data_IF_008613658707
#
_entry.id   IF_008613658707
#
_cell.length_a   1.000
_cell.length_b   1.000
_cell.length_c   1.000
_cell.angle_alpha   90.00
_cell.angle_beta   90.00
_cell.angle_gamma   90.00
#
_symmetry.space_group_name_H-M   'P 1'
#
loop_
_entity.id
_entity.type
_entity.pdbx_description
1 polymer ?
#
# COMPACT_ATOMS: atom_id res chain seq x y z
N UNK A 1 -68.52 7.24 -80.90
CA UNK A 1 -67.49 7.86 -79.43
C UNK A 1 -66.98 6.82 -78.59
N UNK A 2 -65.54 6.25 -79.12
CA UNK A 2 -64.76 5.74 -77.89
C UNK A 2 -64.70 4.20 -77.55
N UNK A 3 -64.03 3.35 -78.26
CA UNK A 3 -63.63 2.18 -77.57
C UNK A 3 -63.70 1.14 -76.46
N UNK A 4 -63.34 -0.33 -77.38
CA UNK A 4 -63.03 -1.11 -76.09
C UNK A 4 -61.85 -1.19 -75.33
N UNK A 5 -61.65 -1.75 -74.02
CA UNK A 5 -60.35 -3.11 -74.19
C UNK A 5 -61.14 -3.96 -73.32
N UNK A 6 -60.82 -5.35 -74.24
CA UNK A 6 -60.40 -6.96 -73.44
C UNK A 6 -59.17 -6.83 -72.76
N UNK A 7 -58.75 -7.61 -72.67
CA UNK A 7 -58.99 -8.84 -71.20
C UNK A 7 -57.63 -8.89 -69.87
N UNK A 8 -58.24 -9.43 -69.13
CA UNK A 8 -56.91 -9.88 -67.94
C UNK A 8 -56.83 -11.13 -67.50
N UNK A 9 -56.46 -11.66 -67.85
CA UNK A 9 -55.64 -13.45 -67.36
C UNK A 9 -55.53 -13.45 -65.69
N UNK A 10 -55.86 -14.28 -65.26
CA UNK A 10 -55.28 -15.23 -64.02
C UNK A 10 -54.16 -15.53 -63.75
N UNK A 11 -53.13 -14.48 -62.93
CA UNK A 11 -51.46 -15.09 -62.80
C UNK A 11 -52.07 -16.07 -61.53
N UNK A 12 -50.63 -17.29 -62.15
CA UNK A 12 -50.64 -18.46 -60.92
C UNK A 12 -49.29 -18.34 -60.18
N UNK A 13 -49.91 -18.07 -58.74
CA UNK A 13 -49.09 -18.08 -57.54
C UNK A 13 -47.79 -18.53 -57.32
N UNK A 14 -46.68 -17.92 -57.47
CA UNK A 14 -45.64 -18.49 -57.34
C UNK A 14 -44.90 -18.52 -56.22
N UNK A 15 -44.59 -20.01 -55.79
CA UNK A 15 -44.46 -20.43 -54.46
C UNK A 15 -42.69 -20.92 -54.15
N UNK A 16 -41.87 -19.48 -55.12
CA UNK A 16 -40.83 -20.48 -55.25
C UNK A 16 -39.68 -19.31 -55.06
N UNK A 17 -39.86 -18.44 -53.43
CA UNK A 17 -38.28 -17.69 -53.08
C UNK A 17 -38.16 -18.01 -51.85
N UNK A 18 -38.70 -18.83 -51.04
CA UNK A 18 -38.39 -18.69 -49.48
C UNK A 18 -36.56 -19.72 -49.55
N UNK A 19 -36.44 -20.53 -50.33
CA UNK A 19 -34.80 -20.82 -50.35
C UNK A 19 -33.74 -20.25 -50.48
N UNK A 20 -33.79 -18.77 -50.88
CA UNK A 20 -32.78 -18.09 -50.65
C UNK A 20 -32.26 -17.38 -49.42
N UNK A 21 -33.53 -17.33 -48.76
CA UNK A 21 -32.94 -16.72 -47.41
C UNK A 21 -32.14 -17.60 -46.10
N UNK A 22 -32.28 -19.18 -46.68
CA UNK A 22 -32.11 -20.28 -45.68
C UNK A 22 -30.55 -20.39 -46.10
N UNK A 23 -29.97 -20.37 -47.51
CA UNK A 23 -28.63 -20.43 -47.61
C UNK A 23 -27.66 -19.35 -46.30
N UNK A 24 -28.07 -17.43 -46.75
CA UNK A 24 -26.96 -17.21 -45.67
C UNK A 24 -26.72 -17.05 -44.69
N UNK A 25 -28.35 -17.70 -43.95
CA UNK A 25 -28.67 -17.99 -42.61
C UNK A 25 -28.08 -19.31 -42.29
N UNK A 26 -28.17 -20.42 -42.92
CA UNK A 26 -27.06 -21.36 -42.85
C UNK A 26 -25.90 -21.64 -42.43
N UNK A 27 -25.21 -20.21 -43.21
CA UNK A 27 -24.02 -20.02 -43.33
C UNK A 27 -22.98 -19.61 -42.38
N UNK A 28 -23.76 -18.75 -41.86
CA UNK A 28 -23.90 -17.51 -40.92
C UNK A 28 -24.04 -18.55 -39.57
N UNK A 29 -24.78 -19.91 -39.35
CA UNK A 29 -24.97 -20.50 -38.42
C UNK A 29 -23.95 -21.48 -38.38
N UNK A 30 -23.07 -22.47 -39.55
CA UNK A 30 -22.26 -23.00 -39.82
C UNK A 30 -21.11 -22.18 -39.33
N UNK A 31 -20.55 -21.38 -39.96
CA UNK A 31 -19.69 -19.98 -39.32
C UNK A 31 -19.44 -19.63 -38.11
N UNK A 32 -20.84 -18.96 -37.16
CA UNK A 32 -20.96 -19.02 -35.77
C UNK A 32 -20.49 -20.03 -35.30
N UNK A 33 -20.84 -21.82 -35.66
CA UNK A 33 -20.77 -22.88 -34.98
C UNK A 33 -18.73 -23.21 -35.13
N UNK A 34 -18.24 -22.98 -36.29
CA UNK A 34 -17.38 -23.40 -36.28
C UNK A 34 -16.20 -22.36 -35.64
N UNK A 35 -15.81 -21.04 -36.18
CA UNK A 35 -15.26 -20.00 -35.70
C UNK A 35 -15.88 -18.72 -34.82
N UNK A 36 -16.85 -18.92 -34.19
CA UNK A 36 -17.51 -18.52 -33.18
C UNK A 36 -16.92 -18.04 -31.91
N UNK A 37 -16.64 -19.90 -31.25
CA UNK A 37 -15.42 -20.06 -30.48
C UNK A 37 -13.95 -19.44 -30.65
N UNK A 38 -13.26 -19.32 -31.93
CA UNK A 38 -12.33 -18.64 -31.99
C UNK A 38 -12.29 -17.14 -32.27
N UNK A 39 -12.90 -16.45 -33.30
CA UNK A 39 -13.50 -15.32 -32.91
C UNK A 39 -13.83 -14.60 -31.60
N UNK A 40 -14.62 -15.18 -31.03
CA UNK A 40 -14.86 -14.90 -29.58
C UNK A 40 -13.81 -15.02 -28.54
N UNK A 41 -12.90 -16.22 -28.62
CA UNK A 41 -11.68 -15.87 -28.28
C UNK A 41 -10.74 -14.88 -28.27
N UNK A 42 -10.68 -14.57 -29.37
CA UNK A 42 -9.60 -13.81 -30.23
C UNK A 42 -9.89 -11.87 -29.77
N UNK A 43 -11.52 -11.93 -29.91
CA UNK A 43 -12.22 -10.73 -29.41
C UNK A 43 -12.19 -10.32 -27.61
N UNK A 44 -12.29 -11.57 -27.10
CA UNK A 44 -12.09 -11.58 -25.90
C UNK A 44 -10.05 -11.50 -24.86
N UNK A 45 -9.96 -12.02 -25.67
CA UNK A 45 -7.96 -11.31 -25.80
C UNK A 45 -7.95 -10.36 -25.79
N UNK A 46 -8.13 -9.93 -27.10
CA UNK A 46 -7.79 -8.66 -27.75
C UNK A 46 -8.98 -7.05 -26.73
N UNK A 47 -9.86 -7.41 -26.36
CA UNK A 47 -10.59 -6.42 -25.54
C UNK A 47 -10.20 -6.45 -23.68
N UNK A 48 -9.46 -7.96 -23.44
CA UNK A 48 -9.37 -8.28 -22.35
C UNK A 48 -7.59 -7.35 -22.28
N UNK A 49 -6.65 -7.53 -23.02
CA UNK A 49 -5.39 -6.72 -23.26
C UNK A 49 -5.58 -5.07 -23.41
N UNK A 50 -6.50 -4.74 -23.58
CA UNK A 50 -7.13 -3.24 -24.51
C UNK A 50 -7.70 -3.36 -22.79
N UNK A 51 -8.65 -3.28 -22.35
CA UNK A 51 -8.91 -3.42 -20.67
C UNK A 51 -8.05 -3.12 -19.80
N UNK A 52 -6.98 -4.28 -19.50
CA UNK A 52 -5.91 -4.12 -19.02
C UNK A 52 -4.50 -3.13 -19.09
N UNK A 53 -5.03 -2.67 -20.39
CA UNK A 53 -3.99 -1.58 -20.60
C UNK A 53 -4.84 -0.30 -19.97
N UNK A 54 -6.38 -0.38 -19.82
CA UNK A 54 -6.55 0.50 -20.01
C UNK A 54 -6.37 1.25 -18.22
N UNK A 55 -6.45 -0.14 -17.53
CA UNK A 55 -6.56 -0.32 -16.38
C UNK A 55 -5.06 0.21 -15.48
N UNK A 56 -4.29 -0.15 -16.49
CA UNK A 56 -2.79 0.23 -16.06
C UNK A 56 -2.66 1.74 -16.09
N UNK A 57 -3.35 2.45 -17.21
CA UNK A 57 -3.18 3.90 -17.00
C UNK A 57 -4.21 4.77 -16.39
N UNK A 58 -5.17 3.92 -15.61
CA UNK A 58 -6.04 4.54 -14.73
C UNK A 58 -5.13 4.56 -13.20
N UNK A 59 -4.46 3.65 -13.47
CA UNK A 59 -3.46 3.13 -12.05
C UNK A 59 -2.37 4.33 -12.13
N UNK A 60 -1.59 4.66 -12.95
CA UNK A 60 -0.54 5.42 -13.32
C UNK A 60 -1.41 7.10 -13.06
N UNK A 61 -2.71 7.30 -13.38
CA UNK A 61 -3.23 8.44 -13.05
C UNK A 61 -3.30 8.49 -11.46
N UNK A 62 -3.81 7.41 -11.02
CA UNK A 62 -4.28 7.63 -9.83
C UNK A 62 -2.83 7.59 -8.64
N UNK A 63 -1.57 6.83 -9.28
CA UNK A 63 -0.68 7.27 -8.41
C UNK A 63 0.00 8.61 -8.62
N UNK A 64 -0.06 9.46 -9.15
CA UNK A 64 0.52 10.81 -9.80
C UNK A 64 -0.72 11.55 -8.97
N UNK A 65 -1.86 11.34 -8.63
CA UNK A 65 -2.53 12.25 -7.89
C UNK A 65 -2.52 11.63 -6.22
N UNK A 66 -2.50 10.37 -5.90
CA UNK A 66 -1.67 10.14 -4.47
C UNK A 66 -0.86 10.20 -4.15
N UNK A 67 0.26 10.31 -5.09
CA UNK A 67 1.86 11.26 -4.40
C UNK A 67 1.66 12.53 -3.61
N UNK A 68 0.35 13.36 -4.32
CA UNK A 68 -0.03 14.42 -4.16
C UNK A 68 -0.20 14.60 -3.08
N UNK A 69 -1.41 13.60 -2.58
CA UNK A 69 -1.82 13.60 -1.21
C UNK A 69 -1.07 13.20 -0.19
N UNK A 70 -0.54 12.29 -0.95
CA UNK A 70 0.26 11.81 0.47
C UNK A 70 1.47 12.74 1.17
N UNK A 71 1.56 13.84 0.37
CA UNK A 71 2.49 14.79 0.97
C UNK A 71 1.47 15.84 1.40
N UNK A 72 0.35 15.84 1.29
CA UNK A 72 -0.41 17.21 2.19
C UNK A 72 -0.77 16.77 3.40
N UNK A 73 -0.61 18.44 4.42
CA UNK A 73 -0.86 17.87 5.84
C UNK A 73 -2.52 17.83 6.27
N UNK A 74 -2.60 16.59 6.79
CA UNK A 74 -4.06 16.35 7.26
C UNK A 74 -4.38 17.88 7.69
N UNK A 75 -5.97 18.26 7.95
CA UNK A 75 -6.55 19.35 8.29
C UNK A 75 -6.65 18.87 9.84
N UNK A 76 -6.20 19.78 11.28
CA UNK A 76 -6.76 19.91 12.05
C UNK A 76 -8.28 19.54 12.78
N UNK A 77 -9.35 19.94 11.60
CA UNK A 77 -10.87 19.96 11.98
C UNK A 77 -11.23 19.42 10.72
N UNK A 78 -12.40 19.20 10.82
CA UNK A 78 -13.22 18.67 9.61
C UNK A 78 -14.56 19.70 9.31
N UNK A 79 -13.71 20.80 9.42
CA UNK A 79 -14.88 22.31 9.65
C UNK A 79 -14.61 22.65 8.14
N UNK A 80 -16.33 22.55 7.10
CA UNK A 80 -16.56 22.78 6.10
C UNK A 80 -15.66 21.87 5.12
N UNK A 81 -15.82 20.71 4.98
CA UNK A 81 -14.67 19.17 4.82
C UNK A 81 -14.90 19.70 2.97
N UNK A 82 -16.31 19.93 2.36
CA UNK A 82 -16.33 20.21 1.00
C UNK A 82 -15.47 21.33 0.51
N UNK A 83 -15.10 22.11 1.18
CA UNK A 83 -14.39 23.27 0.65
C UNK A 83 -12.77 22.79 0.33
N UNK A 84 -12.45 21.93 1.51
CA UNK A 84 -11.07 21.52 1.77
C UNK A 84 -9.81 20.71 1.14
N UNK A 85 -9.11 21.42 0.17
CA UNK A 85 -8.61 20.61 -1.00
C UNK A 85 -8.04 19.00 -0.88
N UNK A 86 -8.31 18.90 0.66
CA UNK A 86 -7.25 17.61 1.10
C UNK A 86 -8.59 16.21 1.17
N UNK A 87 -9.87 16.80 1.54
CA UNK A 87 -11.31 16.34 1.91
C UNK A 87 -11.15 15.66 -0.17
N UNK A 88 -11.65 16.89 -0.48
CA UNK A 88 -11.84 16.60 -2.25
C UNK A 88 -11.02 16.07 -3.04
N UNK A 89 -9.54 15.91 -2.72
CA UNK A 89 -8.95 14.86 -3.31
C UNK A 89 -8.87 13.14 -2.54
N UNK A 90 -8.94 13.25 -1.25
CA UNK A 90 -9.40 12.13 -0.57
C UNK A 90 -10.46 11.08 -1.47
N UNK A 91 -11.67 12.25 -1.41
CA UNK A 91 -13.02 11.41 -2.18
C UNK A 91 -12.55 11.60 -4.04
N UNK A 92 -12.20 12.06 -4.19
CA UNK A 92 -11.89 11.55 -6.00
C UNK A 92 -10.80 10.68 -5.71
N UNK A 93 -9.72 10.05 -5.23
CA UNK A 93 -9.27 9.25 -4.96
C UNK A 93 -9.91 7.67 -4.89
N UNK A 94 -10.67 7.68 -3.77
CA UNK A 94 -11.92 7.20 -3.33
C UNK A 94 -12.85 6.48 -4.26
N UNK A 95 -12.97 7.39 -4.68
CA UNK A 95 -14.43 7.02 -6.41
C UNK A 95 -13.11 6.37 -7.25
N UNK A 96 -12.32 6.67 -7.54
CA UNK A 96 -11.21 5.97 -8.85
C UNK A 96 -10.91 4.52 -8.06
N UNK A 97 -10.57 4.45 -7.15
CA UNK A 97 -10.62 2.83 -6.38
C UNK A 97 -11.96 2.20 -6.22
N UNK A 98 -12.94 2.85 -6.03
CA UNK A 98 -14.20 2.10 -6.34
C UNK A 98 -14.99 1.54 -7.79
N UNK A 99 -14.14 2.84 -8.95
CA UNK A 99 -14.87 2.33 -9.68
C UNK A 99 -13.89 1.13 -10.80
N UNK A 100 -12.91 1.53 -10.43
CA UNK A 100 -11.75 0.61 -10.68
C UNK A 100 -11.88 -0.87 -10.39
N UNK A 101 -12.39 -1.02 -8.91
CA UNK A 101 -12.84 -2.34 -8.33
C UNK A 101 -14.04 -3.28 -8.88
N UNK A 102 -14.70 -2.07 -9.44
CA UNK A 102 -16.07 -2.78 -10.20
C UNK A 102 -15.50 -3.31 -11.43
N UNK A 103 -15.13 -2.28 -12.50
CA UNK A 103 -14.70 -2.75 -13.44
C UNK A 103 -13.56 -4.05 -13.32
N UNK A 104 -12.95 -4.02 -12.61
CA UNK A 104 -12.04 -5.43 -12.31
C UNK A 104 -13.28 -6.78 -11.96
N UNK A 105 -14.06 -6.58 -11.13
CA UNK A 105 -15.42 -7.10 -11.10
C UNK A 105 -16.04 -7.69 -12.11
N UNK A 106 -16.29 -7.11 -13.28
CA UNK A 106 -17.01 -7.28 -14.47
C UNK A 106 -15.77 -8.46 -15.29
N UNK A 107 -14.42 -7.71 -15.14
CA UNK A 107 -13.59 -8.27 -16.08
C UNK A 107 -13.12 -9.82 -15.45
N UNK A 108 -13.10 -10.21 -14.66
CA UNK A 108 -13.16 -11.22 -13.57
C UNK A 108 -13.98 -12.21 -13.88
N UNK A 109 -14.89 -12.11 -14.04
CA UNK A 109 -16.32 -12.57 -14.36
C UNK A 109 -15.62 -13.02 -16.04
N UNK A 110 -15.84 -12.38 -16.99
CA UNK A 110 -15.44 -12.56 -18.43
C UNK A 110 -13.81 -13.12 -18.66
N UNK A 111 -13.23 -13.12 -18.02
CA UNK A 111 -11.86 -14.03 -18.07
C UNK A 111 -11.03 -14.59 -17.12
N UNK A 112 -10.54 -15.76 -17.89
CA UNK A 112 -9.98 -17.14 -17.07
C UNK A 112 -8.82 -16.71 -16.23
N UNK A 113 -7.91 -15.88 -15.92
CA UNK A 113 -6.87 -15.23 -15.53
C UNK A 113 -7.18 -14.75 -13.62
N UNK A 114 -7.56 -15.60 -13.41
CA UNK A 114 -7.53 -15.50 -11.77
C UNK A 114 -6.57 -14.87 -10.93
N UNK A 115 -5.38 -15.34 -11.67
CA UNK A 115 -4.27 -14.58 -10.66
C UNK A 115 -4.15 -13.24 -11.04
N UNK A 116 -4.32 -13.04 -12.04
CA UNK A 116 -3.72 -11.26 -12.38
C UNK A 116 -5.26 -10.44 -12.34
N UNK A 117 -6.20 -11.03 -11.98
CA UNK A 117 -7.60 -10.88 -11.58
C UNK A 117 -7.58 -9.91 -9.76
N UNK A 118 -6.85 -11.75 -9.37
CA UNK A 118 -6.62 -11.44 -8.19
C UNK A 118 -5.67 -10.24 -7.75
N UNK A 119 -4.15 -9.89 -8.22
CA UNK A 119 -3.05 -9.40 -8.24
C UNK A 119 -4.10 -7.87 -8.58
N UNK A 120 -5.11 -7.42 -9.19
CA UNK A 120 -5.62 -6.09 -9.78
C UNK A 120 -6.59 -5.86 -8.82
N UNK A 121 -7.63 -6.76 -8.26
CA UNK A 121 -7.67 -6.72 -6.97
C UNK A 121 -7.29 -6.00 -5.77
N UNK A 122 -6.11 -6.95 -5.30
CA UNK A 122 -4.96 -6.50 -3.99
C UNK A 122 -4.50 -5.39 -4.55
N UNK A 123 -3.94 -4.61 -5.20
CA UNK A 123 -3.48 -3.43 -6.10
C UNK A 123 -4.39 -2.60 -5.39
N UNK A 124 -5.67 -2.36 -5.47
CA UNK A 124 -6.60 -1.29 -5.48
C UNK A 124 -7.16 -1.40 -3.76
N UNK A 125 -7.07 -2.54 -2.91
CA UNK A 125 -6.88 -3.03 -1.54
C UNK A 125 -6.09 -2.32 -1.01
N UNK A 126 -4.58 -2.30 -1.27
CA UNK A 126 -3.56 -1.73 -1.14
C UNK A 126 -3.58 -0.03 -1.23
N UNK A 127 -4.29 0.20 -2.34
CA UNK A 127 -4.51 1.73 -2.63
C UNK A 127 -5.03 2.19 -1.32
N UNK A 128 -6.09 1.65 -1.43
CA UNK A 128 -7.12 1.69 -0.39
C UNK A 128 -6.46 1.93 1.32
N UNK A 129 -5.51 0.52 1.58
CA UNK A 129 -5.28 0.76 2.73
C UNK A 129 -4.26 2.18 2.91
N UNK A 130 -3.65 2.54 2.08
CA UNK A 130 -2.42 3.60 1.67
C UNK A 130 -3.23 5.34 2.21
N UNK A 131 -4.60 4.85 1.60
CA UNK A 131 -4.91 6.46 1.80
C UNK A 131 -5.93 6.49 3.44
N UNK A 132 -5.82 5.34 4.04
CA UNK A 132 -6.35 5.44 5.42
C UNK A 132 -5.35 5.27 6.56
N UNK A 133 -4.26 5.03 6.11
CA UNK A 133 -3.34 5.39 7.27
C UNK A 133 -2.27 6.64 6.81
N UNK A 134 -1.56 6.84 7.78
CA UNK A 134 -0.49 7.95 7.86
C UNK A 134 0.97 7.57 8.10
N UNK A 135 1.75 7.25 7.22
CA UNK A 135 2.86 6.76 6.75
C UNK A 135 4.11 7.84 6.90
N UNK A 136 4.18 8.43 7.59
CA UNK A 136 5.08 9.75 8.15
C UNK A 136 6.37 9.27 9.01
N UNK A 137 7.69 10.04 9.09
CA UNK A 137 8.68 9.63 9.61
C UNK A 137 8.27 9.77 11.38
N UNK A 138 7.56 10.40 12.35
CA UNK A 138 7.36 10.57 13.67
C UNK A 138 6.10 9.21 14.00
N UNK A 139 5.20 8.48 13.18
CA UNK A 139 4.79 7.76 13.47
C UNK A 139 5.57 6.22 12.94
N UNK A 140 6.28 6.38 12.07
CA UNK A 140 7.53 5.38 11.92
C UNK A 140 8.14 5.36 13.24
N UNK A 141 8.30 6.12 14.44
CA UNK A 141 9.33 5.98 15.37
C UNK A 141 8.36 5.66 16.59
N UNK A 142 7.36 5.75 16.40
CA UNK A 142 6.00 5.55 17.37
C UNK A 142 6.22 4.04 17.26
N UNK A 143 5.80 3.47 16.31
CA UNK A 143 5.98 2.23 15.50
C UNK A 143 6.99 1.20 15.77
N UNK A 144 7.90 1.65 15.55
CA UNK A 144 9.14 0.84 16.18
C UNK A 144 9.72 1.10 17.28
N UNK A 145 9.31 2.08 18.01
CA UNK A 145 9.85 2.12 19.89
C UNK A 145 8.69 1.86 20.32
N UNK A 146 7.22 2.43 20.40
CA UNK A 146 5.94 2.37 21.39
C UNK A 146 5.63 1.11 20.82
N UNK A 147 5.71 0.51 19.53
CA UNK A 147 4.34 -0.65 19.31
C UNK A 147 3.44 0.03 18.42
N UNK A 148 3.25 1.21 18.18
CA UNK A 148 1.70 1.66 17.89
C UNK A 148 1.44 1.85 16.53
N UNK A 149 0.91 1.20 15.83
CA UNK A 149 0.35 1.00 14.64
C UNK A 149 0.15 2.27 13.96
N UNK A 150 0.83 2.54 12.72
CA UNK A 150 0.40 4.17 12.03
C UNK A 150 -1.17 4.57 12.15
N UNK A 151 -1.25 5.61 12.66
CA UNK A 151 -2.69 6.30 12.59
C UNK A 151 -3.48 6.43 11.52
N UNK A 152 -4.37 6.47 11.44
CA UNK A 152 -5.72 6.69 10.85
C UNK A 152 -5.72 8.05 10.04
N UNK A 153 -5.70 8.68 8.62
CA UNK A 153 -5.83 9.80 8.51
C UNK A 153 -7.20 9.92 8.49
N UNK A 154 -7.79 11.57 8.80
CA UNK A 154 -9.05 11.78 8.59
C UNK A 154 -9.66 11.47 7.74
N UNK A 155 -10.85 11.34 7.77
CA UNK A 155 -11.94 10.56 6.54
C UNK A 155 -13.32 11.33 6.37
N UNK A 156 -13.63 11.50 6.21
CA UNK A 156 -15.48 11.95 5.91
C UNK A 156 -16.01 10.24 5.59
N UNK A 157 -15.62 9.52 5.18
CA UNK A 157 -16.08 8.03 4.90
C UNK A 157 -16.09 7.13 5.94
N UNK A 158 -16.57 6.53 6.54
CA UNK A 158 -16.86 5.40 7.27
C UNK A 158 -17.59 4.16 6.86
N UNK A 159 -16.84 3.50 6.04
CA UNK A 159 -17.43 2.21 5.51
C UNK A 159 -16.60 0.60 5.30
N UNK A 160 -15.33 0.57 6.14
CA UNK A 160 -14.23 -0.11 6.42
C UNK A 160 -13.55 -0.18 7.27
N UNK A 161 -13.23 -1.24 7.96
CA UNK A 161 -12.06 -1.26 9.10
C UNK A 161 -10.51 -1.35 8.52
N UNK A 162 -10.05 -0.92 8.68
CA UNK A 162 -7.97 -0.77 8.36
C UNK A 162 -7.99 -2.39 8.24
N UNK A 163 -7.84 -2.95 9.80
CA UNK A 163 -8.55 -4.42 9.85
C UNK A 163 -9.03 -5.50 8.37
N UNK A 164 -10.11 -4.81 8.09
CA UNK A 164 -10.97 -5.42 6.75
C UNK A 164 -9.88 -5.44 5.50
N UNK A 165 -9.74 -4.22 5.29
CA UNK A 165 -9.13 -3.96 4.31
C UNK A 165 -7.73 -5.19 3.99
N UNK A 166 -7.13 -4.62 5.09
CA UNK A 166 -5.40 -5.64 5.60
C UNK A 166 -5.57 -6.94 5.23
N UNK A 167 -6.56 -7.32 5.75
CA UNK A 167 -7.38 -8.83 5.54
C UNK A 167 -7.49 -9.51 4.13
N UNK A 168 -8.27 -8.42 3.10
CA UNK A 168 -8.64 -8.44 2.19
C UNK A 168 -7.51 -8.13 0.78
N UNK A 169 -6.49 -7.41 0.98
CA UNK A 169 -5.29 -6.96 0.68
C UNK A 169 -4.60 -8.42 0.60
N UNK A 170 -4.12 -9.27 1.79
CA UNK A 170 -3.64 -10.66 2.16
C UNK A 170 -3.78 -11.51 1.35
N UNK A 171 -5.71 -11.69 1.65
CA UNK A 171 -6.05 -12.66 0.63
C UNK A 171 -6.07 -12.77 -0.86
N UNK A 172 -5.93 -11.45 -1.10
CA UNK A 172 -6.10 -11.32 -2.65
C UNK A 172 -4.56 -11.04 -3.15
N UNK A 173 -3.42 -10.98 -2.71
CA UNK A 173 -2.29 -10.68 -2.94
C UNK A 173 -1.77 -12.06 -2.61
N UNK A 174 -1.90 -13.01 -1.78
CA UNK A 174 -1.81 -14.12 -1.63
C UNK A 174 -2.11 -15.00 -2.72
N UNK A 175 -3.22 -15.15 -3.09
CA UNK A 175 -4.01 -15.82 -4.52
C UNK A 175 -2.83 -15.77 -5.85
N UNK A 176 -3.15 -14.08 -5.94
CA UNK A 176 -2.43 -13.73 -7.03
C UNK A 176 -0.36 -14.40 -7.07
N UNK A 177 -0.08 -14.82 -5.70
CA UNK A 177 1.44 -15.14 -5.65
C UNK A 177 1.28 -16.75 -6.14
N UNK A 178 -0.12 -17.43 -5.81
CA UNK A 178 -0.01 -19.03 -5.71
C UNK A 178 -0.50 -19.48 -7.25
N UNK A 179 -1.44 -18.65 -7.98
CA UNK A 179 -1.49 -18.72 -9.29
C UNK A 179 -0.53 -18.58 -10.35
N UNK A 180 0.48 -17.22 -9.92
CA UNK A 180 1.65 -16.63 -10.59
C UNK A 180 2.83 -16.42 -9.69
N UNK A 181 3.67 -17.14 -9.48
CA UNK A 181 5.00 -16.38 -8.16
C UNK A 181 5.93 -15.97 -8.51
N UNK A 182 5.89 -15.87 -9.87
CA UNK A 182 7.12 -15.26 -10.56
C UNK A 182 6.53 -14.02 -11.80
N UNK A 183 5.39 -13.83 -11.47
CA UNK A 183 4.78 -12.96 -12.52
C UNK A 183 4.90 -11.30 -12.25
N UNK A 184 4.76 -10.36 -13.08
CA UNK A 184 4.89 -9.27 -13.19
C UNK A 184 4.75 -8.44 -12.07
N UNK A 185 3.52 -8.75 -11.02
CA UNK A 185 3.30 -8.44 -9.56
C UNK A 185 3.97 -8.90 -8.54
N UNK A 186 4.75 -9.82 -8.70
CA UNK A 186 5.76 -10.63 -7.80
C UNK A 186 5.86 -9.65 -6.40
N UNK A 187 6.79 -8.37 -6.85
CA UNK A 187 7.11 -7.64 -5.56
C UNK A 187 5.85 -6.89 -4.96
N UNK A 188 5.27 -6.38 -5.69
CA UNK A 188 4.23 -5.46 -5.16
C UNK A 188 2.91 -6.79 -4.31
N UNK A 189 2.48 -8.16 -4.55
CA UNK A 189 2.08 -8.45 -4.03
C UNK A 189 2.60 -9.10 -2.67
N UNK A 190 4.30 -9.37 -2.36
CA UNK A 190 4.89 -9.76 -1.64
C UNK A 190 4.71 -8.56 -0.69
N UNK A 191 4.80 -7.22 -1.05
CA UNK A 191 4.54 -6.02 -0.47
C UNK A 191 3.48 -6.03 0.49
N UNK A 192 2.27 -5.92 -0.62
CA UNK A 192 0.61 -5.76 -0.19
C UNK A 192 0.64 -7.09 1.17
N UNK A 193 1.29 -8.50 0.85
CA UNK A 193 1.13 -9.30 2.12
C UNK A 193 1.74 -8.72 3.52
N UNK A 194 2.87 -8.23 3.33
CA UNK A 194 3.58 -7.78 4.39
C UNK A 194 2.34 -6.50 5.06
N UNK A 195 2.38 -5.46 4.47
CA UNK A 195 1.30 -4.35 4.95
C UNK A 195 -0.06 -5.03 5.24
N UNK A 196 -0.54 -5.45 4.29
CA UNK A 196 -2.05 -5.92 4.88
C UNK A 196 -2.15 -7.04 6.36
N UNK A 197 -1.02 -8.15 6.35
CA UNK A 197 -0.53 -8.76 7.54
C UNK A 197 0.07 -7.97 8.55
N UNK A 198 -0.17 -6.63 8.65
CA UNK A 198 0.77 -6.04 9.84
C UNK A 198 -0.68 -5.21 10.23
N UNK A 199 -1.11 -4.96 9.43
CA UNK A 199 -2.59 -3.99 9.73
C UNK A 199 -3.53 -4.57 10.23
N UNK A 200 -3.57 -5.99 9.77
CA UNK A 200 -4.78 -6.89 10.32
C UNK A 200 -4.47 -7.50 11.70
N UNK A 201 -3.12 -7.88 12.06
CA UNK A 201 -2.55 -8.83 13.04
C UNK A 201 -2.37 -7.43 13.85
N UNK A 202 -1.58 -6.63 13.64
CA UNK A 202 -1.02 -5.48 14.77
C UNK A 202 0.37 -5.81 15.57
N UNK A 203 0.79 -7.05 14.83
CA UNK A 203 2.24 -7.91 15.34
C UNK A 203 3.03 -7.95 14.34
N UNK A 204 4.05 -8.24 14.58
CA UNK A 204 5.70 -8.86 13.74
C UNK A 204 5.46 -10.03 13.80
N UNK A 205 4.98 -10.93 12.46
CA UNK A 205 5.12 -12.43 12.57
C UNK A 205 5.95 -12.52 11.66
N UNK A 206 7.22 -13.65 11.78
CA UNK A 206 7.98 -14.29 11.13
C UNK A 206 7.82 -14.35 9.23
N UNK A 207 6.74 -14.63 8.72
CA UNK A 207 5.78 -14.57 8.15
C UNK A 207 5.68 -13.19 6.82
N UNK A 208 5.45 -12.78 7.44
CA UNK A 208 5.55 -10.75 7.33
C UNK A 208 6.81 -10.38 6.72
N UNK A 209 7.62 -10.67 7.21
CA UNK A 209 9.40 -10.40 6.74
C UNK A 209 10.32 -11.66 5.51
N UNK A 210 9.45 -12.83 5.67
CA UNK A 210 9.62 -13.75 4.60
C UNK A 210 9.31 -13.03 3.18
N UNK A 211 8.07 -12.35 3.42
CA UNK A 211 7.33 -11.37 2.24
C UNK A 211 7.53 -10.09 2.03
N UNK A 212 8.44 -9.38 3.36
CA UNK A 212 9.20 -8.52 2.92
C UNK A 212 10.26 -9.08 2.04
N UNK A 213 11.66 -9.65 2.75
CA UNK A 213 12.51 -10.06 1.86
C UNK A 213 12.48 -10.10 0.31
N UNK A 214 11.34 -10.55 0.17
CA UNK A 214 10.93 -11.49 -1.67
C UNK A 214 11.06 -10.05 -2.02
N UNK A 215 10.60 -8.95 -1.59
CA UNK A 215 10.38 -7.88 -2.40
C UNK A 215 11.37 -7.12 -3.44
N UNK A 216 11.35 -7.13 -4.65
CA UNK A 216 12.52 -6.59 -5.25
C UNK A 216 12.20 -4.69 -5.27
N UNK A 217 12.74 -4.16 -4.27
CA UNK A 217 12.45 -2.60 -4.54
C UNK A 217 12.45 -1.49 -6.02
N UNK A 218 13.30 -2.07 -6.52
CA UNK A 218 13.78 -1.94 -8.48
C UNK A 218 11.66 -2.18 -8.90
N UNK A 219 11.27 -3.11 -8.69
CA UNK A 219 10.07 -3.47 -9.28
C UNK A 219 8.35 -3.07 -9.08
N UNK A 220 8.76 -2.04 -8.13
CA UNK A 220 7.62 -1.30 -7.19
C UNK A 220 7.58 0.38 -8.07
N UNK A 221 6.17 0.62 -8.47
CA UNK A 221 6.39 1.92 -8.66
C UNK A 221 7.00 2.45 -8.00
N UNK A 222 7.42 4.05 -8.26
CA UNK A 222 8.14 4.56 -7.73
C UNK A 222 7.51 5.70 -6.37
N UNK A 223 6.40 5.43 -6.30
CA UNK A 223 5.20 6.69 -6.11
C UNK A 223 4.99 5.36 -4.49
N UNK A 224 4.93 4.13 -4.40
CA UNK A 224 5.10 3.08 -3.46
C UNK A 224 6.36 2.85 -2.54
N UNK A 225 7.31 3.45 -3.21
CA UNK A 225 8.80 2.92 -2.82
C UNK A 225 9.49 3.35 -1.38
N UNK A 226 8.71 4.63 -1.25
CA UNK A 226 8.37 5.49 -0.08
C UNK A 226 7.76 4.61 1.12
N UNK A 227 6.73 4.32 1.05
CA UNK A 227 5.71 3.41 1.81
C UNK A 227 6.45 2.01 2.41
N UNK A 228 7.11 1.26 0.89
CA UNK A 228 7.97 0.15 1.00
C UNK A 228 9.06 0.75 2.43
N UNK A 229 9.77 1.49 1.94
CA UNK A 229 10.67 2.41 2.99
C UNK A 229 10.32 2.04 4.62
N UNK A 230 9.24 3.01 4.66
CA UNK A 230 8.82 3.12 5.98
C UNK A 230 8.29 1.88 6.63
N UNK A 231 7.52 0.93 6.17
CA UNK A 231 7.30 -0.42 6.12
C UNK A 231 8.95 -1.40 6.33
N UNK A 232 9.21 -1.31 5.54
CA UNK A 232 10.86 -2.02 6.14
C UNK A 232 11.50 -1.48 7.07
N UNK A 233 11.86 -0.32 7.01
CA UNK A 233 12.37 0.41 8.13
C UNK A 233 11.95 -0.10 9.48
N UNK A 234 10.20 0.12 9.60
CA UNK A 234 9.98 0.12 10.81
C UNK A 234 10.06 -1.37 11.08
N UNK A 235 9.57 -2.66 9.94
CA UNK A 235 9.81 -4.28 10.66
C UNK A 235 11.45 -4.52 11.31
N UNK A 236 12.94 -3.86 10.59
CA UNK A 236 13.53 -4.10 10.77
C UNK A 236 13.74 -3.36 11.74
N UNK A 237 13.50 -2.51 12.46
CA UNK A 237 13.92 -1.67 13.61
C UNK A 237 13.10 -2.51 15.02
N UNK A 238 12.19 -3.22 14.71
CA UNK A 238 11.43 -4.08 15.70
C UNK A 238 12.05 -5.21 15.74
N UNK A 239 12.66 -5.80 15.10
CA UNK A 239 13.38 -7.38 15.03
C UNK A 239 14.62 -7.19 15.25
N UNK A 240 15.72 -6.24 15.14
CA UNK A 240 17.07 -5.62 15.48
C UNK A 240 17.90 -5.88 14.56
N UNK A 241 17.31 -5.96 13.03
CA UNK A 241 18.16 -5.97 12.04
C UNK A 241 18.82 -4.77 11.69
N UNK A 242 19.55 -4.56 12.26
CA UNK A 242 20.75 -2.90 12.24
C UNK A 242 21.39 -3.36 11.10
N UNK A 243 21.52 -4.34 10.43
CA UNK A 243 22.62 -4.12 9.27
C UNK A 243 21.61 -3.83 8.09
N UNK A 244 20.51 -4.75 7.85
CA UNK A 244 19.56 -4.36 6.86
C UNK A 244 18.96 -2.70 7.06
N UNK A 245 18.85 -2.33 8.17
CA UNK A 245 18.45 -1.44 8.07
C UNK A 245 19.00 -0.13 7.69
N UNK A 246 20.36 -0.04 8.52
CA UNK A 246 21.86 0.84 7.66
C UNK A 246 21.85 0.96 6.12
N UNK A 247 21.51 -0.58 5.53
CA UNK A 247 21.53 -0.65 4.18
C UNK A 247 20.31 -0.06 3.20
N UNK A 248 19.50 0.03 3.70
CA UNK A 248 18.38 1.09 3.26
C UNK A 248 18.29 2.38 3.96
N UNK A 249 18.95 2.71 5.04
CA UNK A 249 18.57 4.22 5.27
C UNK A 249 19.96 5.09 5.04
N UNK A 250 20.91 4.64 4.66
CA UNK A 250 22.14 4.73 4.23
C UNK A 250 22.92 4.08 2.99
N UNK A 251 22.20 4.00 1.88
CA UNK A 251 23.10 3.73 0.82
C UNK A 251 23.95 3.81 0.32
N UNK A 252 24.91 3.26 -0.17
CA UNK A 252 26.23 3.56 -0.16
C UNK A 252 26.55 4.25 -1.36
N UNK A 253 26.94 6.03 -1.24
CA UNK A 253 27.67 6.57 -1.96
C UNK A 253 27.66 5.75 -3.54
N UNK A 254 27.22 6.22 -4.48
CA UNK A 254 27.99 5.85 -5.96
C UNK A 254 29.27 6.41 -5.66
N UNK A 255 30.37 5.28 -6.37
CA UNK A 255 31.79 5.86 -6.55
C UNK A 255 31.49 7.02 -7.10
N UNK A 256 32.32 8.34 -7.31
CA UNK A 256 32.50 9.42 -7.46
C UNK A 256 32.53 9.88 -9.30
N UNK A 257 32.50 8.78 -9.53
CA UNK A 257 32.64 8.36 -11.46
C UNK A 257 30.90 8.26 -12.13
N UNK A 258 30.01 8.20 -11.22
CA UNK A 258 28.92 8.50 -12.31
C UNK A 258 28.38 9.58 -12.60
N UNK A 259 28.18 10.51 -13.95
CA UNK A 259 27.69 11.27 -14.63
C UNK A 259 26.22 11.61 -13.30
N UNK A 260 25.90 12.58 -13.17
CA UNK A 260 24.95 13.28 -12.76
C UNK A 260 23.55 13.16 -13.42
N UNK A 261 23.17 11.87 -13.29
CA UNK A 261 21.74 12.01 -13.49
C UNK A 261 21.08 11.75 -12.27
N UNK A 262 20.83 12.89 -11.49
CA UNK A 262 20.44 12.66 -9.87
C UNK A 262 18.88 11.81 -10.17
N UNK A 263 18.30 10.96 -10.26
CA UNK A 263 17.44 10.24 -9.74
C UNK A 263 16.97 10.39 -8.85
N UNK A 264 15.69 11.48 -8.80
CA UNK A 264 15.05 12.25 -7.57
C UNK A 264 14.49 11.03 -6.56
N UNK A 265 14.59 10.34 -6.96
CA UNK A 265 14.30 9.10 -5.55
C UNK A 265 15.25 8.69 -5.07
N UNK A 266 16.26 9.18 -4.60
CA UNK A 266 17.11 8.61 -3.74
C UNK A 266 17.12 8.85 -2.35
N UNK A 267 16.43 7.89 -1.70
CA UNK A 267 16.37 8.11 -0.08
C UNK A 267 16.87 8.93 0.60
N UNK A 268 17.29 9.85 0.14
CA UNK A 268 18.15 10.79 0.92
C UNK A 268 17.35 11.67 2.00
N UNK A 269 16.11 12.07 1.26
CA UNK A 269 15.15 13.06 2.13
C UNK A 269 14.00 12.28 2.93
N UNK A 270 13.79 10.88 3.50
CA UNK A 270 12.71 10.50 4.16
C UNK A 270 12.82 10.52 5.51
N UNK A 271 13.92 10.45 6.13
CA UNK A 271 14.18 10.36 7.39
C UNK A 271 15.50 11.19 7.83
N UNK A 272 15.49 12.16 8.54
CA UNK A 272 16.20 13.01 9.03
C UNK A 272 17.39 12.26 9.73
N UNK A 273 18.50 13.20 10.46
CA UNK A 273 20.08 12.34 10.86
C UNK A 273 19.19 11.88 12.56
N UNK A 274 18.42 12.75 13.00
CA UNK A 274 18.23 11.82 14.26
C UNK A 274 16.98 11.19 14.45
N UNK A 275 16.15 11.11 13.53
CA UNK A 275 15.58 10.03 13.39
C UNK A 275 15.72 8.58 12.92
N UNK A 276 17.47 8.76 11.88
CA UNK A 276 17.58 7.46 11.84
C UNK A 276 18.76 7.08 12.99
N UNK A 277 19.07 8.00 13.39
CA UNK A 277 19.98 7.29 14.57
C UNK A 277 19.15 7.03 15.83
N UNK A 278 17.96 7.16 15.95
CA UNK A 278 16.46 6.63 17.12
C UNK A 278 16.21 5.38 16.71
N UNK A 279 16.05 4.82 15.47
CA UNK A 279 15.81 4.23 14.61
C UNK A 279 16.55 2.83 14.84
N UNK A 280 18.00 3.05 14.24
CA UNK A 280 19.25 2.54 14.56
C UNK A 280 19.17 2.32 15.81
N UNK A 281 19.23 3.08 17.27
CA UNK A 281 18.77 2.73 18.70
C UNK A 281 17.99 1.57 18.91
N UNK A 282 16.86 1.71 18.12
CA UNK A 282 16.10 0.50 18.57
C UNK A 282 16.29 -0.71 18.27
N UNK A 283 16.74 -0.93 16.21
CA UNK A 283 17.38 -1.77 16.11
C UNK A 283 18.35 -2.38 16.91
N UNK A 284 19.35 -1.72 17.39
CA UNK A 284 20.56 -2.10 18.20
C UNK A 284 19.75 -2.86 19.72
N UNK A 285 18.94 -2.09 20.35
CA UNK A 285 18.36 -2.61 21.37
C UNK A 285 17.72 -3.73 21.37
N UNK A 286 16.84 -4.30 20.32
CA UNK A 286 16.37 -5.27 19.89
C UNK A 286 17.36 -6.83 19.54
N UNK A 287 18.32 -6.17 19.10
CA UNK A 287 19.69 -6.72 18.51
C UNK A 287 20.30 -7.38 20.19
N UNK A 288 19.83 -6.50 21.21
CA UNK A 288 20.70 -6.91 22.64
C UNK A 288 22.44 -6.45 22.19
N UNK A 289 22.35 -5.28 21.75
CA UNK A 289 23.54 -4.37 21.60
C UNK A 289 23.16 -2.96 22.44
N UNK A 290 23.29 -3.26 23.75
CA UNK A 290 22.93 -2.36 24.46
C UNK A 290 24.06 -0.71 24.53
N UNK A 291 24.94 -1.22 24.30
CA UNK A 291 26.29 -0.24 24.55
C UNK A 291 26.22 0.31 23.05
N UNK A 292 26.07 0.09 21.86
CA UNK A 292 25.79 0.79 20.65
C UNK A 292 24.35 1.43 20.37
N UNK A 293 23.03 0.69 21.16
CA UNK A 293 21.97 1.14 21.39
C UNK A 293 21.97 2.48 21.93
N UNK A 294 22.73 2.82 23.46
CA UNK A 294 22.87 3.75 24.08
C UNK A 294 23.64 4.86 23.28
N UNK A 295 24.93 4.94 23.01
CA UNK A 295 25.27 5.57 22.04
C UNK A 295 24.61 6.66 21.29
N UNK A 296 23.52 5.47 20.20
CA UNK A 296 22.86 5.91 19.30
C UNK A 296 21.62 7.28 19.29
N UNK A 297 21.14 6.84 20.65
CA UNK A 297 20.03 7.28 21.45
C UNK A 297 20.86 8.44 22.42
N UNK A 298 21.78 8.77 23.16
CA UNK A 298 22.51 9.65 23.66
C UNK A 298 22.58 10.87 22.75
N UNK A 299 23.25 10.50 21.45
CA UNK A 299 23.17 11.75 20.35
C UNK A 299 21.79 12.56 19.94
N UNK A 300 20.97 11.81 20.22
CA UNK A 300 19.64 12.13 19.85
C UNK A 300 19.08 13.20 21.39
N UNK A 301 19.21 12.73 22.44
CA UNK A 301 18.96 13.30 23.24
C UNK A 301 19.38 14.36 23.79
N UNK A 302 20.80 14.78 23.71
CA UNK A 302 21.77 15.75 24.05
C UNK A 302 21.81 16.81 22.94
N UNK A 303 21.56 16.70 21.95
CA UNK A 303 21.59 17.41 21.02
C UNK A 303 20.20 18.49 21.14
N UNK A 304 20.82 19.67 21.50
CA UNK A 304 19.02 20.84 21.51
C UNK A 304 18.59 21.19 20.39
N UNK A 305 19.40 20.83 19.00
CA UNK A 305 18.41 21.08 17.70
C UNK A 305 17.01 19.96 17.17
N UNK A 306 17.42 19.17 17.99
CA UNK A 306 16.43 18.14 17.68
C UNK A 306 14.97 18.50 18.86
N UNK A 307 13.88 18.20 17.89
CA UNK A 307 12.55 18.59 18.28
C UNK A 307 12.49 17.73 19.57
N UNK A 308 11.53 18.21 20.46
CA UNK A 308 11.06 17.99 21.64
C UNK A 308 10.48 16.24 21.95
N UNK A 309 9.72 15.86 21.28
CA UNK A 309 9.68 14.65 21.41
C UNK A 309 10.15 13.81 20.61
N UNK A 310 11.17 13.66 19.71
CA UNK A 310 12.27 12.50 19.37
C UNK A 310 13.52 12.68 21.19
N UNK A 311 13.62 13.98 21.49
CA UNK A 311 14.46 13.99 22.68
C UNK A 311 14.05 13.51 24.09
N UNK A 312 12.50 13.28 23.96
CA UNK A 312 12.02 12.90 25.20
C UNK A 312 11.74 10.88 24.78
N UNK A 313 11.13 10.86 23.38
CA UNK A 313 11.72 9.68 23.31
C UNK A 313 12.93 9.01 23.21
N UNK A 314 13.84 9.99 23.12
CA UNK A 314 15.53 9.18 23.25
C UNK A 314 15.82 8.87 24.53
N UNK A 315 15.10 9.91 25.78
CA UNK A 315 15.51 10.03 27.04
C UNK A 315 14.50 8.49 27.83
N UNK A 316 12.90 8.34 27.24
CA UNK A 316 12.53 6.76 27.54
C UNK A 316 13.59 5.79 27.27
N UNK A 317 14.19 5.96 25.64
CA UNK A 317 14.72 4.84 25.34
C UNK A 317 15.80 4.46 26.23
N UNK A 318 16.91 5.42 26.77
CA UNK A 318 17.74 5.25 27.39
C UNK A 318 17.36 4.80 29.03
N UNK A 319 16.26 5.16 29.26
CA UNK A 319 15.46 4.49 30.22
C UNK A 319 15.37 2.87 30.57
N UNK A 320 14.36 2.24 29.05
CA UNK A 320 14.63 1.21 29.15
C UNK A 320 15.91 0.05 28.50
N UNK A 321 16.68 0.83 28.15
CA UNK A 321 18.43 0.40 27.86
C UNK A 321 18.51 0.05 29.12
N UNK A 322 18.54 1.12 30.52
CA UNK A 322 19.37 0.69 31.70
C UNK A 322 18.36 -0.01 32.37
N UNK A 323 16.95 -0.08 32.14
CA UNK A 323 16.10 -1.10 32.53
C UNK A 323 16.66 -2.48 32.30
N UNK A 324 16.76 -2.72 31.11
CA UNK A 324 17.31 -4.13 30.64
C UNK A 324 18.74 -4.07 31.41
N UNK A 325 19.77 -3.46 31.42
CA UNK A 325 20.88 -3.55 31.97
C UNK A 325 20.97 -3.44 33.29
N UNK A 326 20.68 -3.02 34.21
CA UNK A 326 21.17 -2.44 35.75
C UNK A 326 19.43 -2.63 36.43
N UNK A 327 18.65 -3.25 35.82
CA UNK A 327 17.20 -3.32 37.00
C UNK A 327 16.22 -2.02 36.53
N UNK A 328 14.90 -2.44 36.70
CA UNK A 328 13.94 -1.35 36.73
C UNK A 328 14.13 -0.03 37.54
N UNK A 329 14.56 -0.04 38.60
CA UNK A 329 14.35 1.62 39.30
C UNK A 329 15.72 1.91 38.49
N UNK A 330 16.74 1.77 37.65
CA UNK A 330 17.23 2.34 36.61
C UNK A 330 16.77 3.23 35.36
N UNK A 331 15.47 2.74 35.31
CA UNK A 331 14.65 3.45 34.31
C UNK A 331 14.17 4.96 34.54
N UNK A 332 13.53 4.86 36.37
CA UNK A 332 12.91 6.22 36.66
C UNK A 332 13.28 7.30 35.99
N UNK A 333 14.79 7.78 36.54
CA UNK A 333 14.85 9.24 36.21
C UNK A 333 14.99 9.45 34.72
N UNK A 334 14.86 8.60 33.91
CA UNK A 334 15.37 8.69 32.09
C UNK A 334 13.73 9.26 32.00
N UNK A 335 12.75 8.26 32.38
CA UNK A 335 11.23 7.80 32.47
C UNK A 335 10.86 9.38 32.57
N UNK A 336 10.85 9.52 34.04
CA UNK A 336 10.54 11.39 34.60
C UNK A 336 11.19 12.57 33.84
N UNK A 337 12.81 12.07 33.54
CA UNK A 337 13.12 13.30 32.10
C UNK A 337 12.39 13.61 30.70
N UNK A 338 12.04 12.10 30.01
CA UNK A 338 11.16 12.08 29.11
C UNK A 338 9.43 12.39 29.45
N UNK A 339 8.82 12.47 30.34
CA UNK A 339 7.72 12.54 30.91
C UNK A 339 7.84 14.59 30.81
N UNK A 340 8.80 15.43 31.49
CA UNK A 340 9.15 16.67 31.51
C UNK A 340 9.13 16.90 30.48
N UNK A 341 9.44 16.47 29.35
CA UNK A 341 10.21 16.85 27.89
C UNK A 341 8.82 16.98 27.18
N UNK A 342 7.95 15.90 27.19
CA UNK A 342 6.96 15.48 26.63
C UNK A 342 6.22 16.61 26.64
N UNK A 343 5.85 16.68 28.06
CA UNK A 343 4.41 17.58 29.37
C UNK A 343 4.02 16.26 29.39
N UNK A 344 2.54 15.90 29.34
CA UNK A 344 1.87 15.14 29.38
C UNK A 344 1.51 14.00 28.61
N UNK A 345 2.14 13.09 28.65
CA UNK A 345 2.07 11.68 27.38
C UNK A 345 1.60 10.78 28.74
N UNK A 346 0.61 9.86 28.35
CA UNK A 346 -0.28 8.89 28.91
C UNK A 346 0.68 7.23 28.64
N UNK A 347 1.49 7.35 27.51
CA UNK A 347 2.31 6.31 27.63
C UNK A 347 3.80 6.34 28.44
N UNK A 348 3.94 7.31 28.78
CA UNK A 348 4.87 7.40 29.43
C UNK A 348 4.48 7.60 31.52
N UNK A 349 3.74 8.25 31.53
CA UNK A 349 3.25 7.89 32.61
C UNK A 349 2.72 6.51 33.08
N UNK A 350 2.33 5.56 31.99
CA UNK A 350 2.12 4.64 32.43
C UNK A 350 3.60 3.47 32.41
N UNK A 351 4.13 3.59 31.84
CA UNK A 351 5.33 3.10 31.90
C UNK A 351 6.09 3.48 33.31
N UNK A 352 6.27 4.25 33.45
CA UNK A 352 6.73 5.02 34.80
C UNK A 352 5.91 3.99 35.86
N UNK A 353 4.66 4.25 36.03
CA UNK A 353 3.72 3.51 36.96
C UNK A 353 4.51 1.80 37.04
N UNK A 354 4.44 1.21 35.95
CA UNK A 354 5.48 -0.22 35.63
C UNK A 354 6.63 -0.76 36.45
N UNK A 355 7.41 0.76 36.67
CA UNK A 355 8.37 0.48 36.92
C UNK A 355 8.80 1.36 38.82
N UNK A 356 7.68 1.86 39.11
CA UNK A 356 7.15 1.93 40.59
C UNK A 356 7.15 0.95 40.98
N UNK A 357 7.74 0.93 42.79
CA UNK A 357 7.33 -0.41 43.30
C UNK A 357 5.79 0.12 43.44
N UNK A 358 4.57 -1.08 43.62
CA UNK A 358 3.38 -1.19 44.25
C UNK A 358 3.43 -0.96 45.75
N UNK A 359 3.09 0.00 46.25
CA UNK A 359 3.02 0.33 47.79
C UNK A 359 2.02 -0.87 48.29
N UNK A 360 3.02 -1.82 49.04
CA UNK A 360 2.35 -2.92 49.93
C UNK A 360 2.02 -2.74 50.65
#
# INVERSE_FOLDING_TARGET
MLKMPEPMSRRKKSRGRLWIWFIPLSLITAGGILYGQDIFRYFQVRFASDSLLRLQGRTDAYLASYSRYAEMTPPASSDEPAQNPYFKLQDALYQQIDENRRIIEIIARTEEDLGTMAAWRGRYELYELLLRIQLDSRNLIEFSGRGYLPPLRPSLLEERSVQSIGFELSRYMRRALAYNPEGSYKSLAHFGVALGDLMYFGRTDPAILQHLHAVNPSELPPELRKEWIWVASGLYALLGDHQKLKEITDPAQPAADATQQEDPLNARGFLKVYQKQLLMGYARFQAKDYMQALYSVRQVKYDPSVPAFYRAEAARMEGEINARQNGPYFAIPYLQEALRISGEDPFLQERLSAFMPKNR
#
